data_IF_017403321815
#
_entry.id   IF_017403321815
#
_cell.length_a   1.000
_cell.length_b   1.000
_cell.length_c   1.000
_cell.angle_alpha   90.00
_cell.angle_beta   90.00
_cell.angle_gamma   90.00
#
_symmetry.space_group_name_H-M   'P 1'
#
loop_
_entity.id
_entity.type
_entity.pdbx_description
1 polymer ?
#
# COMPACT_ATOMS: atom_id res chain seq x y z
N UNK A 1 15.94 48.00 -1.95
CA UNK A 1 16.29 48.33 -2.86
C UNK A 1 17.73 48.25 -3.84
N UNK A 2 17.56 47.74 -4.52
CA UNK A 2 18.56 46.88 -5.64
C UNK A 2 20.47 46.18 -4.67
N UNK A 3 21.01 45.26 -5.11
CA UNK A 3 20.92 44.88 -6.55
C UNK A 3 21.87 43.48 -6.13
N UNK A 4 21.34 42.62 -7.01
CA UNK A 4 22.09 41.34 -7.28
C UNK A 4 23.48 41.25 -7.60
N UNK A 5 24.33 40.49 -7.13
CA UNK A 5 25.26 39.65 -8.12
C UNK A 5 25.13 38.27 -7.63
N UNK A 6 25.30 37.06 -8.31
CA UNK A 6 26.51 35.89 -8.56
C UNK A 6 26.84 34.92 -7.43
N UNK A 7 26.31 33.70 -7.76
CA UNK A 7 27.17 32.79 -7.85
C UNK A 7 28.28 32.26 -6.66
N UNK A 8 28.21 31.23 -6.15
CA UNK A 8 29.03 30.30 -5.58
C UNK A 8 28.96 30.51 -3.92
N UNK A 9 29.43 29.20 -3.54
CA UNK A 9 29.20 28.81 -2.11
C UNK A 9 30.57 29.58 -1.14
N UNK A 10 29.84 30.49 -0.38
CA UNK A 10 30.53 30.28 1.12
C UNK A 10 30.48 31.55 2.06
N UNK A 11 29.78 31.16 3.01
CA UNK A 11 29.05 32.03 4.39
C UNK A 11 30.35 32.74 5.06
N UNK A 12 30.31 33.88 5.43
CA UNK A 12 29.80 34.49 6.40
C UNK A 12 29.81 36.07 6.40
N UNK A 13 29.19 37.04 7.36
CA UNK A 13 27.59 37.10 8.02
C UNK A 13 27.47 38.27 8.51
N UNK A 14 26.31 38.87 9.22
CA UNK A 14 26.94 39.24 11.13
C UNK A 14 25.28 40.20 11.18
N UNK A 15 24.39 40.13 12.39
CA UNK A 15 24.91 39.60 13.75
C UNK A 15 23.80 39.56 14.55
N UNK A 16 23.72 38.37 15.11
CA UNK A 16 22.26 38.50 16.49
C UNK A 16 23.13 37.56 17.64
N UNK A 17 23.06 38.13 18.61
CA UNK A 17 23.22 38.01 19.87
C UNK A 17 23.10 36.35 20.30
N UNK A 18 23.93 36.00 20.73
CA UNK A 18 24.15 34.51 21.30
C UNK A 18 23.32 34.11 22.70
N UNK A 19 22.55 34.99 23.22
CA UNK A 19 21.59 34.58 24.23
C UNK A 19 20.25 34.27 23.64
N UNK A 20 20.01 34.76 22.88
CA UNK A 20 18.64 34.62 22.42
C UNK A 20 18.09 33.33 21.11
N UNK A 21 19.70 33.14 21.12
CA UNK A 21 19.96 31.40 19.93
C UNK A 21 19.71 30.80 20.89
N UNK A 22 20.06 30.72 22.43
CA UNK A 22 20.62 29.75 23.30
C UNK A 22 18.77 29.25 23.87
N UNK A 23 17.68 29.83 23.33
CA UNK A 23 16.06 28.48 23.40
C UNK A 23 16.01 28.68 21.90
N UNK A 24 16.81 27.62 21.14
CA UNK A 24 16.58 26.14 22.04
C UNK A 24 14.89 25.82 21.96
N UNK A 25 14.74 25.40 21.22
CA UNK A 25 14.75 23.80 20.91
C UNK A 25 14.05 22.69 21.78
N UNK A 26 12.37 23.12 21.93
CA UNK A 26 11.90 21.76 22.51
C UNK A 26 10.32 22.04 22.06
N UNK A 27 10.09 21.68 20.72
CA UNK A 27 9.14 20.87 20.49
C UNK A 27 7.79 21.43 19.58
N UNK A 28 8.21 20.50 17.79
CA UNK A 28 7.03 20.77 17.17
C UNK A 28 5.52 21.83 16.63
N UNK A 29 5.39 22.97 17.73
CA UNK A 29 4.32 23.46 17.54
C UNK A 29 4.26 24.99 17.48
N UNK A 30 5.75 25.48 17.04
CA UNK A 30 6.09 27.24 17.06
C UNK A 30 5.97 27.48 15.34
N UNK A 31 6.48 26.90 14.58
CA UNK A 31 6.67 27.27 13.04
C UNK A 31 5.28 27.21 12.67
N UNK A 32 3.96 26.97 13.17
CA UNK A 32 3.01 27.55 12.63
C UNK A 32 2.65 28.67 13.20
N UNK A 33 2.59 28.66 14.51
CA UNK A 33 2.52 30.09 14.93
C UNK A 33 3.16 31.00 14.07
N UNK A 34 4.39 30.93 14.76
CA UNK A 34 5.15 32.19 13.75
C UNK A 34 5.04 32.27 12.38
N UNK A 35 4.55 31.67 11.66
CA UNK A 35 3.89 31.93 10.46
C UNK A 35 2.27 32.67 10.58
N UNK A 36 1.28 32.45 11.34
CA UNK A 36 0.27 32.41 11.97
C UNK A 36 0.32 34.27 12.40
N UNK A 37 1.18 34.37 12.80
CA UNK A 37 1.56 35.78 13.89
C UNK A 37 2.16 36.69 12.76
N UNK A 38 3.33 35.99 12.00
CA UNK A 38 3.63 36.98 10.56
C UNK A 38 2.76 37.62 10.02
N UNK A 39 1.97 36.30 9.18
CA UNK A 39 0.82 36.86 8.37
C UNK A 39 -0.57 37.80 9.17
N UNK A 40 -0.75 37.22 10.29
CA UNK A 40 -1.63 38.58 11.35
C UNK A 40 -1.10 39.88 11.34
N UNK A 41 0.05 40.05 11.51
CA UNK A 41 1.02 41.58 11.39
C UNK A 41 0.86 41.95 10.30
N UNK A 42 1.39 41.46 9.19
CA UNK A 42 1.39 41.83 7.93
C UNK A 42 -0.18 42.36 7.68
N UNK A 43 -1.07 41.73 7.54
CA UNK A 43 -2.74 42.28 7.33
C UNK A 43 -2.87 43.34 8.00
N UNK A 44 -2.12 43.79 9.59
CA UNK A 44 -2.34 44.48 9.90
C UNK A 44 -1.46 45.98 9.43
N UNK A 45 -0.45 45.46 9.12
CA UNK A 45 0.21 46.87 8.21
C UNK A 45 0.13 47.21 6.59
N UNK A 46 -0.69 46.24 6.19
CA UNK A 46 -1.57 46.70 4.62
C UNK A 46 -0.69 46.27 3.59
N UNK A 47 -0.03 45.26 4.28
CA UNK A 47 1.32 44.55 3.51
C UNK A 47 0.81 43.73 2.39
N UNK A 48 1.13 44.31 0.74
CA UNK A 48 0.57 43.53 -0.26
C UNK A 48 1.63 42.32 -0.62
N UNK A 49 2.72 41.74 0.03
CA UNK A 49 3.33 40.38 0.08
C UNK A 49 4.05 40.55 1.43
N UNK A 50 4.17 38.91 1.82
CA UNK A 50 5.31 38.42 2.70
C UNK A 50 5.82 37.34 2.55
N UNK A 51 7.38 37.58 2.80
CA UNK A 51 8.32 36.23 2.24
C UNK A 51 8.86 35.83 3.97
N UNK A 52 8.82 34.61 4.21
CA UNK A 52 8.86 34.04 5.04
C UNK A 52 10.05 32.77 4.57
N UNK A 53 10.63 32.06 5.22
CA UNK A 53 11.48 31.15 5.41
C UNK A 53 10.91 29.73 6.30
N UNK A 54 10.90 28.86 5.33
CA UNK A 54 10.17 27.72 6.21
C UNK A 54 10.77 26.47 5.51
N UNK A 55 11.71 25.89 6.21
CA UNK A 55 12.54 24.29 6.33
C UNK A 55 11.17 23.31 6.75
N UNK A 56 10.66 23.25 7.53
CA UNK A 56 9.50 22.49 7.22
C UNK A 56 8.83 22.40 6.32
N UNK A 57 8.58 21.03 5.37
CA UNK A 57 8.18 20.80 4.06
C UNK A 57 6.64 20.67 4.23
N UNK A 58 6.33 20.14 5.56
CA UNK A 58 4.54 20.50 5.31
C UNK A 58 4.74 21.89 5.32
N UNK A 59 4.75 22.36 6.44
CA UNK A 59 4.00 23.88 6.18
C UNK A 59 4.42 24.41 4.80
N UNK A 60 5.79 23.94 4.37
CA UNK A 60 6.22 24.87 2.73
C UNK A 60 4.68 24.21 1.61
N UNK A 61 4.68 22.72 1.87
CA UNK A 61 3.61 22.80 1.06
C UNK A 61 2.07 22.73 1.06
N UNK A 62 1.89 23.22 2.54
CA UNK A 62 0.46 24.08 2.77
C UNK A 62 0.34 25.63 2.44
N UNK A 63 1.14 26.24 2.86
CA UNK A 63 1.60 28.00 2.50
C UNK A 63 1.44 27.78 0.78
N UNK A 64 2.60 27.22 -0.24
CA UNK A 64 2.49 27.42 -1.29
C UNK A 64 1.42 26.78 -2.52
N UNK A 65 0.50 26.30 -1.63
CA UNK A 65 -0.30 25.80 -2.22
C UNK A 65 -0.21 24.77 -3.50
N UNK A 66 1.32 23.81 -3.51
CA UNK A 66 1.93 22.93 -4.22
C UNK A 66 1.19 21.33 -4.20
N UNK A 67 0.58 21.64 -3.04
CA UNK A 67 -0.38 20.27 -2.80
C UNK A 67 -1.86 19.93 -3.83
N UNK A 68 -2.32 21.06 -4.69
CA UNK A 68 -3.39 20.78 -5.45
C UNK A 68 -2.87 20.61 -6.64
N UNK A 69 -1.68 20.86 -7.34
CA UNK A 69 -1.28 20.68 -8.94
C UNK A 69 -0.58 19.36 -8.92
N UNK A 70 -0.27 18.33 -8.40
CA UNK A 70 0.26 17.34 -8.97
C UNK A 70 -0.36 16.11 -7.94
N UNK A 71 -0.76 15.11 -8.79
CA UNK A 71 -1.20 13.66 -8.37
C UNK A 71 -3.03 13.65 -8.15
N UNK A 72 -3.58 13.31 -9.52
CA UNK A 72 -4.94 12.79 -9.13
C UNK A 72 -6.77 13.33 -9.50
N UNK A 73 -6.14 14.46 -8.48
CA UNK A 73 -7.97 14.74 -8.26
C UNK A 73 -7.88 16.45 -8.26
N UNK A 74 -8.74 17.07 -9.82
CA UNK A 74 -9.17 18.30 -9.60
C UNK A 74 -10.32 18.39 -9.57
N UNK A 75 -10.45 19.36 -8.41
CA UNK A 75 -11.80 19.44 -8.06
C UNK A 75 -12.10 20.14 -6.37
N UNK A 76 -12.97 20.98 -6.01
CA UNK A 76 -12.62 21.49 -4.80
C UNK A 76 -13.07 20.27 -3.56
N UNK A 77 -12.03 21.01 -2.31
CA UNK A 77 -12.44 19.50 -1.40
C UNK A 77 -12.99 20.65 -0.13
N UNK A 78 -13.91 18.99 0.05
CA UNK A 78 -14.23 18.90 1.62
C UNK A 78 -13.22 18.63 2.22
N UNK A 79 -12.47 19.37 3.04
CA UNK A 79 -11.88 18.72 4.07
C UNK A 79 -12.05 17.35 5.22
N UNK A 80 -12.80 17.02 5.03
CA UNK A 80 -13.67 15.79 5.66
C UNK A 80 -13.35 14.66 5.10
N UNK A 81 -13.01 14.63 3.74
CA UNK A 81 -12.67 13.55 2.99
C UNK A 81 -11.34 13.23 2.40
N UNK A 82 -10.26 13.67 3.31
CA UNK A 82 -9.00 13.28 3.42
C UNK A 82 -8.19 11.97 4.17
N UNK A 83 -7.38 10.87 3.20
CA UNK A 83 -6.82 9.90 3.45
C UNK A 83 -5.63 10.33 3.69
N UNK A 84 -5.19 10.06 5.08
CA UNK A 84 -3.78 10.24 5.17
C UNK A 84 -3.03 8.64 5.54
N UNK A 85 -2.04 8.50 4.61
CA UNK A 85 -1.56 6.70 4.39
C UNK A 85 -0.44 6.88 5.55
N UNK A 86 -0.63 5.64 6.68
CA UNK A 86 0.43 5.39 7.66
C UNK A 86 2.09 4.74 7.54
N UNK A 87 2.77 5.34 7.96
CA UNK A 87 4.34 5.46 8.13
C UNK A 87 4.50 6.39 6.79
N UNK A 88 3.97 7.57 6.42
CA UNK A 88 4.25 8.54 5.96
C UNK A 88 3.54 9.75 5.90
N UNK A 89 3.89 10.85 5.35
CA UNK A 89 3.20 12.17 5.61
C UNK A 89 2.21 12.39 3.94
N UNK A 90 1.94 11.45 3.31
CA UNK A 90 1.65 11.88 2.19
C UNK A 90 -0.44 11.74 2.17
N UNK A 91 -1.09 12.28 1.63
CA UNK A 91 -2.24 12.72 2.03
C UNK A 91 -3.46 12.80 0.53
N UNK A 92 -4.35 12.20 0.41
CA UNK A 92 -5.32 11.94 -0.69
C UNK A 92 -6.60 11.98 -0.20
N UNK A 93 -7.19 11.71 -1.34
CA UNK A 93 -8.74 12.40 -0.84
C UNK A 93 -9.22 10.80 -1.15
N UNK A 94 -10.28 10.61 -0.14
CA UNK A 94 -10.80 8.69 -0.27
C UNK A 94 -11.66 8.69 -1.25
N UNK A 95 -12.16 9.47 -2.38
CA UNK A 95 -12.43 8.51 -3.49
C UNK A 95 -11.20 8.30 -4.68
N UNK A 96 -10.14 9.04 -4.41
CA UNK A 96 -9.23 8.91 -5.55
C UNK A 96 -8.32 7.99 -4.71
N UNK A 97 -8.25 7.41 -3.27
CA UNK A 97 -7.83 6.31 -2.73
C UNK A 97 -8.14 5.21 -2.66
N UNK A 98 -9.78 5.37 -2.44
CA UNK A 98 -10.64 4.19 -3.18
C UNK A 98 -9.99 3.51 -4.57
N UNK A 99 -10.48 4.30 -5.46
CA UNK A 99 -10.12 3.67 -6.91
C UNK A 99 -8.67 3.16 -6.76
N UNK A 100 -7.62 4.02 -6.35
CA UNK A 100 -6.63 3.28 -6.39
C UNK A 100 -6.20 2.13 -5.79
N UNK A 101 -6.81 1.83 -5.07
CA UNK A 101 -6.69 0.72 -3.57
C UNK A 101 -7.81 -0.07 -5.16
N UNK A 102 -9.08 -0.09 -5.21
CA UNK A 102 -9.46 -0.98 -5.84
C UNK A 102 -8.83 -1.12 -7.20
N UNK A 103 -8.11 -0.83 -8.14
CA UNK A 103 -7.51 -0.73 -9.29
C UNK A 103 -5.99 -1.98 -8.77
N UNK A 104 -5.39 -1.70 -7.81
CA UNK A 104 -4.26 -2.58 -6.93
C UNK A 104 -4.81 -3.61 -6.82
N UNK A 105 -5.83 -3.58 -5.97
CA UNK A 105 -6.41 -5.28 -5.92
C UNK A 105 -7.04 -6.19 -6.94
N UNK A 106 -7.72 -5.12 -7.88
CA UNK A 106 -8.11 -6.05 -8.78
C UNK A 106 -6.84 -6.47 -9.86
N UNK A 107 -5.79 -5.95 -9.88
CA UNK A 107 -4.36 -6.19 -10.73
C UNK A 107 -4.02 -7.05 -9.74
N UNK A 108 -4.26 -7.88 -8.92
CA UNK A 108 -3.38 -8.88 -7.82
C UNK A 108 -2.25 -8.04 -6.76
N UNK A 109 -2.37 -6.54 -6.82
CA UNK A 109 -1.37 -6.14 -5.81
C UNK A 109 -1.67 -6.12 -4.68
N UNK A 110 -1.23 -5.49 -3.87
CA UNK A 110 -0.75 -4.89 -2.07
C UNK A 110 -0.98 -3.23 -2.73
N UNK A 111 -1.87 -2.59 -2.43
CA UNK A 111 -1.68 -1.66 -2.44
C UNK A 111 -0.89 -0.34 -1.36
N UNK A 112 0.04 0.53 -2.57
CA UNK A 112 0.85 1.08 -1.79
C UNK A 112 0.50 2.80 -1.84
N UNK A 113 1.64 3.43 -0.96
CA UNK A 113 1.38 4.89 -1.45
C UNK A 113 1.48 5.08 -2.81
N UNK A 114 0.22 6.12 -3.47
CA UNK A 114 0.70 6.50 -4.70
C UNK A 114 1.69 7.26 -5.11
N UNK A 115 2.60 7.90 -4.13
CA UNK A 115 3.50 8.53 -4.30
C UNK A 115 4.96 8.12 -4.63
N UNK A 116 5.48 8.59 -5.69
CA UNK A 116 6.67 8.19 -6.52
C UNK A 116 7.75 7.84 -5.17
N UNK A 117 8.42 6.42 -5.57
CA UNK A 117 9.29 6.29 -5.03
C UNK A 117 8.79 5.88 -2.74
N UNK A 118 7.47 6.23 -2.59
CA UNK A 118 6.78 5.92 -1.34
C UNK A 118 6.71 4.37 -1.05
N UNK A 119 7.06 3.78 -0.09
CA UNK A 119 7.05 2.39 -0.09
C UNK A 119 6.11 1.60 0.85
N UNK A 120 5.74 2.96 1.47
CA UNK A 120 4.49 2.92 2.46
C UNK A 120 3.21 2.08 2.07
N UNK A 121 2.85 0.90 2.66
CA UNK A 121 1.58 -0.12 2.54
C UNK A 121 0.75 1.26 2.79
N UNK A 122 -0.47 1.04 2.65
CA UNK A 122 -1.51 1.19 2.84
C UNK A 122 -2.55 0.09 3.83
N UNK A 123 -2.95 0.30 5.41
CA UNK A 123 -3.17 -0.67 6.08
C UNK A 123 -4.85 -0.36 5.81
N UNK A 124 -5.39 -2.03 6.21
CA UNK A 124 -6.82 -2.52 5.87
C UNK A 124 -7.19 -1.70 6.69
N UNK A 125 -7.11 -1.14 7.81
CA UNK A 125 -7.33 -0.54 9.40
C UNK A 125 -8.05 0.42 8.30
N UNK A 126 -7.00 1.76 7.66
CA UNK A 126 -7.43 2.97 7.45
C UNK A 126 -8.35 2.62 6.22
N UNK A 127 -8.21 1.56 5.51
CA UNK A 127 -8.87 1.80 3.84
C UNK A 127 -10.82 1.05 4.74
N UNK A 128 -10.50 0.39 5.60
CA UNK A 128 -12.15 -0.10 6.03
C UNK A 128 -13.07 0.96 5.72
N UNK A 129 -13.26 2.55 6.37
CA UNK A 129 -13.51 3.87 5.94
C UNK A 129 -14.72 3.76 4.88
N UNK A 130 -13.69 3.00 3.37
CA UNK A 130 -14.24 3.85 2.60
C UNK A 130 -14.45 2.55 1.83
N UNK A 131 -13.37 1.07 1.84
CA UNK A 131 -13.76 -0.24 1.26
C UNK A 131 -15.08 -0.71 1.29
N UNK A 132 -15.82 -1.36 0.70
CA UNK A 132 -16.41 -2.66 0.66
C UNK A 132 -15.97 -3.57 1.26
N UNK A 133 -16.92 -4.28 2.56
CA UNK A 133 -16.38 -5.79 3.13
C UNK A 133 -15.76 -6.67 1.90
N UNK A 134 -15.92 -6.88 0.46
CA UNK A 134 -16.02 -7.58 0.38
C UNK A 134 -14.17 -7.52 -0.56
N UNK A 135 -14.20 -6.40 -0.39
CA UNK A 135 -12.67 -5.80 -1.20
C UNK A 135 -12.07 -5.90 0.09
N UNK A 136 -12.46 -5.75 1.35
CA UNK A 136 -11.54 -5.72 2.55
C UNK A 136 -11.10 -6.90 2.88
N UNK A 137 -11.53 -8.14 2.26
CA UNK A 137 -11.31 -9.25 2.66
C UNK A 137 -10.42 -9.99 0.96
N UNK A 138 -10.74 -9.56 0.05
CA UNK A 138 -9.95 -9.15 -0.84
C UNK A 138 -8.30 -8.87 -0.63
N UNK A 139 -8.19 -7.37 -0.10
CA UNK A 139 -7.12 -6.64 0.99
C UNK A 139 -6.09 -7.84 1.67
N UNK A 140 -6.74 -8.05 2.72
CA UNK A 140 -6.40 -9.21 3.29
C UNK A 140 -5.35 -10.28 2.92
N UNK A 141 -6.89 -10.66 1.93
CA UNK A 141 -5.69 -12.10 0.80
C UNK A 141 -4.72 -11.66 0.62
N UNK A 142 -4.57 -10.43 -0.80
CA UNK A 142 -3.30 -9.92 -1.25
C UNK A 142 -2.34 -9.69 -0.47
N UNK A 143 -2.66 -9.16 1.13
CA UNK A 143 -1.34 -9.02 2.16
C UNK A 143 -0.75 -10.40 2.62
N UNK A 144 -1.87 -11.14 2.85
CA UNK A 144 -1.17 -12.90 2.88
C UNK A 144 -0.28 -13.13 1.75
N UNK A 145 -0.85 -13.03 0.58
CA UNK A 145 -0.23 -13.84 -0.31
C UNK A 145 1.19 -12.83 -0.62
N UNK A 146 1.39 -11.40 -0.68
CA UNK A 146 2.64 -10.21 -0.50
C UNK A 146 3.70 -11.46 0.46
N UNK A 147 3.33 -11.61 1.46
CA UNK A 147 4.24 -12.25 2.85
C UNK A 147 4.32 -13.69 2.83
N UNK A 148 4.05 -14.13 1.74
CA UNK A 148 4.79 -15.62 1.40
C UNK A 148 5.35 -15.36 0.33
N UNK A 149 7.01 -16.34 0.42
CA UNK A 149 7.32 -16.50 -1.10
C UNK A 149 7.14 -16.62 -2.39
N UNK A 150 7.37 -16.34 -3.69
CA UNK A 150 6.38 -17.19 -4.43
C UNK A 150 6.58 -18.29 -4.66
N UNK A 151 7.76 -18.87 -4.72
CA UNK A 151 8.27 -20.26 -4.32
C UNK A 151 7.54 -21.12 -3.10
N UNK A 152 7.42 -20.47 -2.43
CA UNK A 152 6.47 -21.17 -1.10
C UNK A 152 5.12 -21.46 -1.35
N UNK A 153 3.95 -20.58 -2.10
CA UNK A 153 2.86 -20.45 -2.04
C UNK A 153 2.34 -21.96 -2.46
N UNK A 154 1.03 -22.14 -2.02
CA UNK A 154 0.36 -23.10 -2.44
C UNK A 154 -1.26 -22.92 -2.30
N UNK A 155 -2.10 -23.17 -3.63
CA UNK A 155 -3.16 -22.58 -3.68
C UNK A 155 -4.12 -24.24 -3.64
N UNK A 156 -5.05 -24.29 -2.60
CA UNK A 156 -5.81 -25.10 -3.09
C UNK A 156 -6.40 -25.47 -4.43
N UNK A 157 -6.51 -26.49 -5.04
CA UNK A 157 -6.81 -26.47 -6.50
C UNK A 157 -8.35 -26.56 -6.82
N UNK A 158 -8.50 -26.62 -5.81
CA UNK A 158 -10.60 -26.49 -6.07
C UNK A 158 -11.27 -25.34 -5.95
N UNK A 159 -11.73 -24.89 -7.28
CA UNK A 159 -12.03 -23.17 -7.41
C UNK A 159 -12.64 -23.03 -6.59
N UNK A 160 -14.02 -23.79 -5.97
CA UNK A 160 -15.01 -23.24 -4.88
C UNK A 160 -13.79 -22.89 -3.43
N UNK A 161 -12.68 -23.04 -3.37
CA UNK A 161 -12.40 -23.12 -1.73
C UNK A 161 -10.34 -22.20 -2.44
N UNK A 162 -10.05 -22.27 -3.07
CA UNK A 162 -8.59 -21.40 -3.53
C UNK A 162 -7.74 -20.94 -2.85
N UNK A 163 -8.00 -22.13 -1.75
CA UNK A 163 -7.44 -21.25 -0.08
C UNK A 163 -6.14 -21.04 -0.35
N UNK A 164 -5.07 -20.22 0.25
CA UNK A 164 -3.80 -19.84 0.37
C UNK A 164 -3.24 -20.34 1.23
N UNK A 165 -2.14 -21.23 1.24
CA UNK A 165 -1.39 -21.94 2.01
C UNK A 165 0.29 -21.88 2.16
N UNK A 166 1.12 -21.92 3.05
CA UNK A 166 2.28 -22.50 2.41
C UNK A 166 3.09 -23.64 2.25
N UNK A 167 3.79 -23.84 1.65
CA UNK A 167 4.36 -25.51 1.12
C UNK A 167 4.71 -26.51 3.25
N UNK A 168 5.18 -25.74 3.41
CA UNK A 168 5.34 -25.97 4.75
C UNK A 168 4.41 -26.35 5.52
N UNK A 169 4.02 -25.31 5.79
CA UNK A 169 2.37 -25.43 6.68
C UNK A 169 1.41 -26.66 6.24
N UNK A 170 1.06 -26.59 5.11
CA UNK A 170 0.35 -27.72 4.12
C UNK A 170 0.78 -28.95 4.12
N UNK A 171 1.86 -28.92 4.27
CA UNK A 171 2.68 -30.40 4.53
C UNK A 171 3.18 -30.84 5.65
N UNK A 172 3.01 -29.93 6.70
CA UNK A 172 3.17 -30.52 8.55
C UNK A 172 0.95 -31.05 8.43
N UNK A 173 0.47 -30.27 8.18
CA UNK A 173 -0.92 -30.57 8.49
C UNK A 173 -1.04 -31.68 7.79
N UNK A 174 -0.77 -31.59 6.38
CA UNK A 174 -0.74 -33.21 5.99
C UNK A 174 -0.71 -34.29 6.29
N UNK A 175 1.26 -34.64 7.23
CA UNK A 175 1.91 -35.45 8.19
C UNK A 175 1.10 -35.54 8.93
N UNK A 176 0.32 -35.26 9.83
CA UNK A 176 -0.70 -35.51 10.90
C UNK A 176 -1.80 -36.86 10.32
N UNK A 177 -2.49 -36.79 9.42
CA UNK A 177 -2.93 -37.96 8.72
C UNK A 177 -3.04 -38.79 7.56
N UNK A 178 -1.35 -38.34 6.91
CA UNK A 178 -1.07 -39.27 5.76
C UNK A 178 0.62 -39.37 5.81
N UNK A 179 1.03 -40.28 6.66
CA UNK A 179 2.54 -40.62 6.81
C UNK A 179 3.31 -40.11 5.45
N UNK A 180 2.93 -40.76 4.30
CA UNK A 180 4.05 -40.38 3.55
C UNK A 180 3.61 -39.33 2.76
N UNK A 181 2.94 -38.43 2.81
CA UNK A 181 2.93 -37.12 2.02
C UNK A 181 3.50 -36.56 1.51
N UNK A 182 4.72 -36.59 1.82
CA UNK A 182 5.77 -35.80 1.37
C UNK A 182 6.26 -36.39 0.03
N UNK A 183 6.47 -37.82 0.02
CA UNK A 183 7.14 -38.70 -0.91
C UNK A 183 5.99 -38.59 -2.27
N UNK A 184 4.96 -39.26 -1.64
CA UNK A 184 3.93 -38.96 -2.53
C UNK A 184 3.37 -37.66 -3.03
N UNK A 185 3.88 -36.47 -2.53
CA UNK A 185 3.30 -34.97 -3.01
C UNK A 185 2.12 -34.96 -2.72
N UNK A 186 1.19 -35.48 -1.91
CA UNK A 186 -0.27 -35.37 -0.81
C UNK A 186 -0.30 -34.12 -0.38
N UNK A 187 -1.06 -33.14 -0.11
CA UNK A 187 -1.38 -32.60 0.35
C UNK A 187 -2.96 -32.31 0.77
N UNK A 188 -3.16 -31.92 1.78
CA UNK A 188 -4.75 -31.90 2.76
C UNK A 188 -5.22 -30.45 3.08
N UNK A 189 -5.80 -29.82 1.92
CA UNK A 189 -5.76 -28.06 2.67
C UNK A 189 -6.65 -28.15 3.78
N UNK A 190 -6.08 -26.97 4.04
CA UNK A 190 -6.21 -26.77 5.48
C UNK A 190 -8.13 -25.96 5.67
N UNK A 191 -8.72 -25.37 4.89
CA UNK A 191 -9.82 -24.84 4.39
C UNK A 191 -11.12 -25.87 4.32
N UNK A 192 -10.93 -26.62 3.13
CA UNK A 192 -11.91 -27.31 3.00
C UNK A 192 -11.56 -28.98 3.08
N UNK A 193 -10.65 -29.29 3.67
CA UNK A 193 -10.14 -30.69 3.77
C UNK A 193 -9.83 -31.27 3.18
N UNK A 194 -10.14 -31.24 1.53
CA UNK A 194 -10.40 -32.16 0.83
C UNK A 194 -8.43 -32.24 -0.02
N UNK A 195 -7.90 -33.64 -0.19
CA UNK A 195 -6.57 -33.96 -0.49
C UNK A 195 -6.09 -33.54 -2.30
N UNK A 196 -5.53 -33.25 -2.03
CA UNK A 196 -4.58 -32.54 -4.07
C UNK A 196 -3.12 -32.91 -4.17
N UNK A 197 -2.80 -33.13 -5.17
CA UNK A 197 -1.21 -33.62 -5.74
C UNK A 197 -1.06 -31.75 -5.91
N UNK A 198 0.50 -31.95 -4.81
CA UNK A 198 1.27 -30.49 -5.14
C UNK A 198 1.95 -30.71 -6.41
N UNK A 199 2.24 -31.70 -7.01
CA UNK A 199 2.80 -31.75 -7.89
C UNK A 199 2.30 -31.32 -9.22
N UNK A 200 0.59 -31.97 -9.60
CA UNK A 200 0.44 -31.22 -10.37
C UNK A 200 -0.82 -30.65 -10.45
N UNK A 201 -1.23 -30.14 -9.47
CA UNK A 201 -2.38 -28.79 -8.95
C UNK A 201 -4.20 -29.53 -9.43
N UNK A 202 -3.84 -30.95 -8.97
CA UNK A 202 -5.28 -31.97 -9.01
C UNK A 202 -5.39 -32.51 -7.95
N UNK A 203 -6.76 -32.71 -7.63
CA UNK A 203 -7.59 -33.73 -6.75
C UNK A 203 -6.33 -34.76 -6.31
N UNK A 204 -6.07 -35.24 -5.42
CA UNK A 204 -5.38 -36.38 -5.06
C UNK A 204 -5.72 -37.57 -5.73
N UNK A 205 -4.86 -38.51 -6.11
CA UNK A 205 -4.68 -39.52 -7.05
C UNK A 205 -4.10 -41.14 -6.98
N UNK A 206 -4.34 -41.71 -6.21
CA UNK A 206 -3.61 -42.98 -5.01
C UNK A 206 -3.07 -43.91 -6.10
N UNK A 207 -1.99 -44.41 -6.41
CA UNK A 207 -1.19 -45.46 -6.93
C UNK A 207 -1.49 -44.80 -8.91
N UNK A 208 -1.63 -43.64 -8.87
CA UNK A 208 -1.21 -42.78 -10.48
C UNK A 208 -0.29 -42.13 -10.07
N UNK A 209 0.50 -42.47 -11.29
CA UNK A 209 1.47 -41.06 -11.73
C UNK A 209 0.77 -40.01 -11.88
N UNK A 210 1.12 -38.43 -11.90
CA UNK A 210 0.38 -37.34 -12.15
C UNK A 210 0.46 -37.57 -14.03
N UNK A 211 1.05 -38.11 -14.84
CA UNK A 211 0.77 -37.90 -16.16
C UNK A 211 -0.48 -39.12 -16.48
N UNK A 212 -0.32 -40.24 -16.00
CA UNK A 212 -1.69 -41.12 -16.03
C UNK A 212 -3.06 -40.58 -15.81
N UNK A 213 -3.04 -39.63 -14.43
CA UNK A 213 -4.14 -39.17 -14.02
C UNK A 213 -4.67 -37.76 -15.14
N UNK A 214 -3.31 -37.21 -15.48
CA UNK A 214 -3.88 -36.23 -16.56
C UNK A 214 -4.67 -36.99 -18.13
N UNK A 215 -3.89 -38.15 -18.22
CA UNK A 215 -4.44 -38.58 -19.86
C UNK A 215 -6.06 -39.07 -18.96
N UNK A 216 -6.13 -39.73 -17.77
CA UNK A 216 -7.66 -40.25 -17.79
C UNK A 216 -8.61 -39.44 -17.61
N UNK A 217 -8.15 -37.82 -17.24
CA UNK A 217 -8.97 -36.74 -16.82
C UNK A 217 -8.49 -35.44 -17.47
N UNK A 218 -8.78 -35.02 -18.70
CA UNK A 218 -7.94 -34.02 -19.57
C UNK A 218 -9.07 -32.56 -19.01
N UNK A 219 -10.02 -32.92 -18.76
CA UNK A 219 -10.67 -31.78 -17.88
C UNK A 219 -10.98 -31.46 -16.69
N UNK A 220 -9.82 -32.43 -15.47
CA UNK A 220 -9.77 -31.88 -14.73
C UNK A 220 -9.11 -31.25 -13.95
N UNK A 221 -8.23 -29.91 -14.90
CA UNK A 221 -7.46 -29.01 -14.79
C UNK A 221 -8.49 -27.79 -14.08
N UNK A 222 -8.35 -27.56 -12.41
CA UNK A 222 -9.68 -26.28 -12.23
C UNK A 222 -9.04 -25.01 -12.78
N UNK A 223 -7.37 -25.30 -12.79
CA UNK A 223 -6.49 -23.77 -13.13
C UNK A 223 -6.19 -22.99 -14.21
N UNK A 224 -6.41 -23.46 -15.38
CA UNK A 224 -6.31 -22.61 -16.54
C UNK A 224 -7.62 -22.56 -17.40
N UNK A 225 -8.64 -22.07 -16.79
CA UNK A 225 -9.46 -21.32 -17.55
C UNK A 225 -9.70 -19.89 -17.17
N UNK A 226 -8.35 -19.17 -18.20
CA UNK A 226 -8.43 -18.41 -18.83
C UNK A 226 -9.57 -17.36 -18.46
N UNK A 227 -9.49 -16.32 -17.42
CA UNK A 227 -10.51 -15.30 -17.56
C UNK A 227 -10.27 -14.60 -19.13
N UNK A 228 -11.11 -14.89 -19.87
CA UNK A 228 -11.29 -14.10 -21.10
C UNK A 228 -12.99 -13.21 -21.15
N UNK A 229 -12.50 -11.84 -21.11
CA UNK A 229 -13.44 -10.78 -21.25
C UNK A 229 -14.89 -11.02 -21.32
N UNK A 230 -15.92 -10.15 -20.53
CA UNK A 230 -16.73 -9.84 -20.53
C UNK A 230 -18.12 -9.30 -19.87
N UNK A 231 -17.92 -8.20 -19.31
CA UNK A 231 -18.96 -7.62 -18.92
C UNK A 231 -19.10 -6.26 -18.64
N UNK A 232 -19.04 -4.83 -19.26
CA UNK A 232 -20.38 -4.57 -20.69
C UNK A 232 -21.68 -5.02 -19.99
N UNK A 233 -22.40 -4.62 -19.00
CA UNK A 233 -22.90 -3.64 -18.87
C UNK A 233 -23.14 -2.50 -17.76
#
# INVERSE_FOLDING_TARGET
MMVESLAGSSSRAWLIPVSSLYIILLGEVDELQALIEALYKSLTLDLKSVTFFCDDYMLHQYVTKEIWRRVICFEDIDVDKIFSVDGCLHRYRFSCMKQHVEVKLLNGMVAKCPHENCMSEVSIDSCGKFLAPNLVEVMSQRIKESSISPTEKVYCPYPRCSALMSKSEVLQYTKNVYIDAEEFGARKCMKCHNFFCIKCKAPWHLNMTCYDYKRSNPNAHPGDKKLIDGASV
#
